data_IF_630769284666
#
_entry.id   IF_630769284666
#
_cell.length_a   1.000
_cell.length_b   1.000
_cell.length_c   1.000
_cell.angle_alpha   90.00
_cell.angle_beta   90.00
_cell.angle_gamma   90.00
#
_symmetry.space_group_name_H-M   'P 1'
#
loop_
_entity.id
_entity.type
_entity.pdbx_description
1 polymer ?
#
# COMPACT_ATOMS: atom_id res chain seq x y z
N UNK A 1 -17.73 1.96 11.18
CA UNK A 1 -16.66 1.57 9.86
C UNK A 1 -17.02 2.95 9.16
N UNK A 2 -15.58 2.92 8.57
CA UNK A 2 -15.44 3.70 7.51
C UNK A 2 -15.36 2.95 6.22
N UNK A 3 -15.91 3.46 5.16
CA UNK A 3 -15.29 2.62 4.01
C UNK A 3 -14.74 3.33 2.58
N UNK A 4 -13.76 3.45 1.95
CA UNK A 4 -13.65 4.27 1.34
C UNK A 4 -12.50 3.21 0.36
N UNK A 5 -13.35 4.27 -1.29
CA UNK A 5 -12.46 3.83 -2.25
C UNK A 5 -12.61 4.68 -3.63
N UNK A 6 -12.75 4.83 -4.90
CA UNK A 6 -12.55 5.16 -5.98
C UNK A 6 -14.20 4.71 -6.97
N UNK A 7 -14.34 5.54 -7.38
CA UNK A 7 -16.31 5.00 -7.56
C UNK A 7 -16.18 3.81 -8.23
N UNK A 8 -14.87 3.77 -9.44
CA UNK A 8 -14.71 2.38 -9.90
C UNK A 8 -15.24 1.27 -8.94
N UNK A 9 -14.75 1.35 -7.71
CA UNK A 9 -15.11 0.38 -6.73
C UNK A 9 -16.72 0.08 -6.34
N UNK A 10 -16.96 0.68 -6.79
CA UNK A 10 -18.87 0.88 -5.94
C UNK A 10 -19.54 -0.25 -5.60
N UNK A 11 -19.13 -1.84 -6.92
CA UNK A 11 -19.66 -2.82 -6.57
C UNK A 11 -18.69 -3.45 -4.74
N UNK A 12 -18.03 -3.76 -5.33
CA UNK A 12 -16.75 -3.58 -3.55
C UNK A 12 -17.40 -3.12 -2.34
N UNK A 13 -17.51 -1.89 -2.67
CA UNK A 13 -18.06 -1.05 -1.51
C UNK A 13 -19.58 -1.77 -1.12
N UNK A 14 -20.56 -1.79 -2.09
CA UNK A 14 -21.83 -2.10 -1.75
C UNK A 14 -22.12 -3.50 -1.12
N UNK A 15 -21.49 -4.02 -1.56
CA UNK A 15 -20.71 -5.51 -0.79
C UNK A 15 -20.50 -5.72 0.74
N UNK A 16 -19.51 -4.56 0.71
CA UNK A 16 -18.61 -4.27 2.06
C UNK A 16 -19.72 -3.48 3.05
N UNK A 17 -20.63 -2.71 2.37
CA UNK A 17 -21.48 -2.10 3.33
C UNK A 17 -22.68 -3.31 4.05
N UNK A 18 -23.55 -4.07 2.62
CA UNK A 18 -24.50 -5.00 3.31
C UNK A 18 -23.78 -5.72 4.25
N UNK A 19 -22.25 -6.21 4.14
CA UNK A 19 -22.24 -7.28 5.17
C UNK A 19 -21.49 -6.47 6.59
N UNK A 20 -20.89 -5.78 6.04
CA UNK A 20 -20.69 -4.40 7.66
C UNK A 20 -21.99 -4.44 8.46
N UNK A 21 -23.11 -3.96 7.69
CA UNK A 21 -24.26 -3.56 8.12
C UNK A 21 -25.26 -4.55 8.98
N UNK A 22 -25.51 -6.04 8.16
CA UNK A 22 -25.61 -7.13 8.87
C UNK A 22 -24.80 -7.81 9.86
N UNK A 23 -23.33 -7.40 10.68
CA UNK A 23 -22.61 -7.66 11.45
C UNK A 23 -23.20 -6.31 12.76
N UNK A 24 -23.96 -5.56 12.34
CA UNK A 24 -24.49 -4.92 13.26
C UNK A 24 -23.36 -3.46 13.12
N UNK A 25 -22.85 -2.91 12.27
CA UNK A 25 -21.86 -1.77 12.24
C UNK A 25 -22.56 -0.80 11.82
N UNK A 26 -22.57 0.71 12.20
CA UNK A 26 -22.65 1.35 11.75
C UNK A 26 -21.19 1.43 10.51
N UNK A 27 -21.95 2.21 9.39
CA UNK A 27 -21.26 2.73 8.17
C UNK A 27 -21.29 3.61 7.85
N UNK A 28 -20.06 4.63 7.38
CA UNK A 28 -20.03 5.71 6.67
C UNK A 28 -19.01 5.43 5.34
N UNK A 29 -19.36 5.66 4.06
CA UNK A 29 -18.47 5.53 3.25
C UNK A 29 -18.13 6.92 2.94
N UNK A 30 -16.80 7.06 1.51
CA UNK A 30 -16.54 7.79 0.96
C UNK A 30 -16.19 7.00 -0.35
N UNK A 31 -16.71 7.85 -1.49
CA UNK A 31 -16.32 7.44 -2.92
C UNK A 31 -15.61 8.69 -3.86
N UNK A 32 -14.50 8.12 -4.17
CA UNK A 32 -13.82 9.24 -4.89
C UNK A 32 -13.95 9.26 -6.23
N UNK A 33 -13.53 10.35 -7.04
CA UNK A 33 -13.65 9.89 -8.43
C UNK A 33 -12.08 10.77 -8.82
N UNK A 34 -11.60 10.14 -9.73
CA UNK A 34 -10.07 10.41 -10.49
C UNK A 34 -10.37 12.07 -11.02
N UNK A 35 -11.46 11.99 -12.21
CA UNK A 35 -11.36 13.45 -12.72
C UNK A 35 -12.16 14.43 -12.11
N UNK A 36 -12.80 14.16 -10.71
CA UNK A 36 -13.13 15.08 -10.13
C UNK A 36 -11.63 15.84 -9.24
N UNK A 37 -10.42 14.75 -8.70
CA UNK A 37 -9.02 15.23 -8.24
C UNK A 37 -8.56 16.03 -9.02
N UNK A 38 -8.47 15.80 -10.53
CA UNK A 38 -7.77 16.37 -11.19
C UNK A 38 -8.41 17.85 -10.96
N UNK A 39 -9.41 17.53 -11.73
CA UNK A 39 -10.06 19.33 -11.35
C UNK A 39 -9.75 20.28 -10.34
N UNK A 40 -10.02 19.57 -8.90
CA UNK A 40 -9.35 19.94 -7.82
C UNK A 40 -7.89 20.66 -8.15
N UNK A 41 -6.74 19.18 -8.40
CA UNK A 41 -5.49 19.58 -8.62
C UNK A 41 -5.09 20.81 -9.61
N UNK A 42 -5.88 20.99 -10.61
CA UNK A 42 -5.59 21.82 -11.67
C UNK A 42 -5.92 23.39 -11.33
N UNK A 43 -7.15 23.48 -10.68
CA UNK A 43 -7.65 25.01 -10.48
C UNK A 43 -7.93 24.97 -9.06
N UNK A 44 -6.68 24.29 -8.36
CA UNK A 44 -6.55 24.51 -6.75
C UNK A 44 -5.54 25.84 -6.84
N UNK A 45 -6.31 26.99 -5.77
CA UNK A 45 -4.65 27.81 -5.39
C UNK A 45 -3.89 27.36 -4.01
N UNK A 46 -3.08 28.02 -3.76
CA UNK A 46 -2.01 27.22 -3.28
C UNK A 46 -2.81 26.90 -1.93
N UNK A 47 -3.34 27.55 -1.01
CA UNK A 47 -4.22 27.50 0.17
C UNK A 47 -5.41 26.40 0.10
N UNK A 48 -5.98 26.35 -1.36
CA UNK A 48 -6.73 25.27 -1.44
C UNK A 48 -5.98 24.15 -1.38
N UNK A 49 -4.85 23.81 -1.96
CA UNK A 49 -4.55 22.63 -2.07
C UNK A 49 -3.82 21.84 -0.54
N UNK A 50 -3.54 23.28 0.34
CA UNK A 50 -2.92 22.92 1.56
C UNK A 50 -4.07 22.65 2.25
N UNK A 51 -5.43 22.66 2.34
CA UNK A 51 -6.11 22.65 3.48
C UNK A 51 -6.51 21.67 3.85
N UNK A 52 -6.57 20.44 3.33
CA UNK A 52 -6.31 18.94 3.47
C UNK A 52 -7.49 18.51 3.39
N UNK A 53 -8.36 17.27 3.67
CA UNK A 53 -9.59 16.72 3.56
C UNK A 53 -10.18 16.48 4.60
N UNK A 54 -11.04 17.75 5.05
CA UNK A 54 -11.75 17.38 6.01
C UNK A 54 -12.47 16.32 6.65
N UNK A 55 -12.97 15.66 5.42
CA UNK A 55 -14.01 14.65 5.66
C UNK A 55 -13.04 13.22 6.42
N UNK A 56 -12.15 13.25 5.75
CA UNK A 56 -10.88 12.30 6.08
C UNK A 56 -10.36 12.64 7.29
N UNK A 57 -10.03 14.15 8.23
CA UNK A 57 -10.12 13.76 9.29
C UNK A 57 -11.14 13.85 10.40
N UNK A 58 -12.32 14.37 10.01
CA UNK A 58 -13.56 13.85 11.11
C UNK A 58 -13.50 12.38 11.19
N UNK A 59 -13.70 11.58 10.35
CA UNK A 59 -14.04 10.19 10.35
C UNK A 59 -12.96 9.47 11.19
N UNK A 60 -11.60 9.93 10.61
CA UNK A 60 -10.46 9.08 11.33
C UNK A 60 -10.46 9.21 12.78
N UNK A 61 -10.48 10.45 12.86
CA UNK A 61 -10.71 10.87 14.22
C UNK A 61 -11.55 10.07 14.58
N UNK A 62 -12.58 9.26 14.43
CA UNK A 62 -13.81 8.42 14.82
C UNK A 62 -13.92 7.19 14.72
N UNK A 63 -13.29 6.88 13.75
CA UNK A 63 -14.04 5.40 12.64
C UNK A 63 -12.89 4.56 13.83
N UNK A 64 -13.76 3.01 13.95
CA UNK A 64 -12.65 2.35 14.82
C UNK A 64 -12.34 1.42 13.88
N UNK A 65 -12.52 1.02 12.76
CA UNK A 65 -12.42 -0.07 11.38
C UNK A 65 -12.84 1.34 10.07
N UNK A 66 -11.58 1.10 9.15
CA UNK A 66 -11.54 1.68 7.97
C UNK A 66 -10.62 0.66 6.61
N UNK A 67 -12.08 0.36 6.01
CA UNK A 67 -12.07 -0.30 4.90
C UNK A 67 -11.66 0.10 3.49
N UNK A 68 -10.74 -0.24 2.73
CA UNK A 68 -10.49 0.35 1.61
C UNK A 68 -10.16 -0.31 0.16
N UNK A 69 -10.72 -0.10 -0.72
CA UNK A 69 -10.31 -0.30 -1.84
C UNK A 69 -9.18 0.36 -3.08
N UNK A 70 -8.27 -0.42 -3.67
CA UNK A 70 -7.14 0.36 -4.42
C UNK A 70 -7.93 0.03 -5.99
N UNK A 71 -8.21 0.61 -6.87
CA UNK A 71 -8.29 0.82 -8.21
C UNK A 71 -9.16 2.13 -8.81
N UNK A 72 -9.00 2.84 -10.03
CA UNK A 72 -8.72 3.40 -10.89
C UNK A 72 -8.97 3.41 -12.16
N UNK A 73 -9.70 4.41 -12.29
CA UNK A 73 -9.77 4.38 -14.17
C UNK A 73 -8.66 4.82 -14.92
N UNK A 74 -7.42 4.96 -14.63
CA UNK A 74 -6.44 5.74 -15.26
C UNK A 74 -5.23 5.62 -14.50
N UNK A 75 -4.01 4.55 -14.47
CA UNK A 75 -3.21 4.77 -13.40
C UNK A 75 -2.06 5.65 -13.72
N UNK A 76 -2.51 6.31 -14.79
CA UNK A 76 -1.50 7.48 -15.63
C UNK A 76 -2.20 8.59 -15.49
N UNK A 77 -3.06 9.31 -14.67
CA UNK A 77 -4.03 10.41 -14.75
C UNK A 77 -3.09 11.41 -14.30
N UNK A 78 -1.96 11.73 -13.06
CA UNK A 78 -1.36 13.00 -12.84
C UNK A 78 0.02 12.62 -13.47
N UNK A 79 0.46 12.20 -14.26
CA UNK A 79 2.04 11.55 -14.74
C UNK A 79 2.07 13.40 -15.40
N UNK A 80 1.05 14.10 -16.32
CA UNK A 80 1.57 15.38 -16.16
C UNK A 80 1.33 16.70 -15.55
N UNK A 81 1.06 15.84 -14.38
CA UNK A 81 0.65 17.22 -13.52
C UNK A 81 2.20 17.95 -12.45
N UNK A 82 2.06 19.19 -12.33
CA UNK A 82 3.13 19.56 -12.09
C UNK A 82 3.27 19.06 -10.53
N UNK A 83 4.91 18.68 -10.24
CA UNK A 83 5.20 18.36 -9.35
C UNK A 83 4.72 19.00 -7.74
N UNK A 84 4.96 20.32 -8.06
CA UNK A 84 4.65 21.30 -6.67
C UNK A 84 3.07 21.24 -6.81
N UNK A 85 2.25 21.19 -7.35
CA UNK A 85 0.50 21.15 -7.13
C UNK A 85 0.83 19.70 -6.49
N UNK A 86 1.20 18.76 -6.98
CA UNK A 86 1.23 17.10 -6.07
C UNK A 86 1.82 17.74 -4.53
N UNK A 87 3.48 17.90 -4.07
CA UNK A 87 3.36 18.53 -2.92
C UNK A 87 2.57 19.16 -2.20
N UNK A 88 2.10 20.50 -2.61
CA UNK A 88 1.43 21.11 -2.12
C UNK A 88 0.28 20.27 -1.63
N UNK A 89 -0.63 19.65 -1.88
CA UNK A 89 -1.78 18.65 -2.21
C UNK A 89 -1.01 17.76 -0.68
N UNK A 90 0.02 16.88 -1.08
CA UNK A 90 0.40 16.39 0.26
C UNK A 90 0.92 16.70 1.28
N UNK A 91 0.88 18.00 0.97
CA UNK A 91 0.98 18.85 2.59
C UNK A 91 -0.25 18.89 3.37
N UNK A 92 -1.34 19.08 2.45
CA UNK A 92 -2.65 19.02 2.69
C UNK A 92 -2.91 17.69 3.99
N UNK A 93 -2.30 16.58 3.43
CA UNK A 93 -2.98 15.46 3.90
C UNK A 93 -2.10 15.19 5.18
N UNK A 94 -1.52 15.99 5.32
CA UNK A 94 -0.31 15.01 6.40
C UNK A 94 -1.29 15.09 7.71
N UNK A 95 -2.20 16.09 7.96
CA UNK A 95 -2.94 16.39 9.51
C UNK A 95 -3.36 14.60 9.35
N UNK A 96 -4.78 14.16 8.37
CA UNK A 96 -5.23 13.08 8.75
C UNK A 96 -4.61 11.73 8.66
N UNK A 97 -3.29 11.85 7.75
CA UNK A 97 -2.47 10.84 7.88
C UNK A 97 -1.85 10.42 9.04
N UNK A 98 -1.80 11.61 10.01
CA UNK A 98 -0.88 11.83 10.88
C UNK A 98 -2.05 10.98 12.11
N UNK A 99 -3.55 11.36 11.91
CA UNK A 99 -4.26 10.53 12.61
C UNK A 99 -4.10 9.07 12.68
N UNK A 100 -4.40 8.67 11.05
CA UNK A 100 -4.34 7.54 10.72
C UNK A 100 -3.15 7.17 11.59
N UNK A 101 -1.93 7.14 11.22
CA UNK A 101 -0.90 6.55 11.72
C UNK A 101 -0.50 6.48 13.17
N UNK A 102 -1.08 7.24 14.39
CA UNK A 102 -0.95 7.16 15.41
C UNK A 102 -2.27 6.33 16.24
N UNK A 103 -3.29 6.58 15.40
CA UNK A 103 -4.62 5.42 16.13
C UNK A 103 -4.16 3.54 15.07
N UNK A 104 -3.93 3.46 13.93
CA UNK A 104 -3.00 2.90 14.00
C UNK A 104 -2.31 2.03 14.64
N UNK A 105 -0.88 2.51 14.54
CA UNK A 105 0.17 2.26 15.89
C UNK A 105 -0.52 1.79 17.40
N UNK A 106 -1.57 2.18 17.27
CA UNK A 106 -2.32 2.54 19.07
C UNK A 106 -3.28 1.04 18.95
N UNK A 107 -3.58 1.36 17.94
CA UNK A 107 -4.53 -0.24 17.68
C UNK A 107 -5.70 0.06 17.99
N UNK A 108 -6.02 1.66 18.12
CA UNK A 108 -7.52 2.05 18.07
C UNK A 108 -8.57 2.25 16.75
N UNK A 109 -7.76 2.34 15.43
CA UNK A 109 -7.94 1.47 14.05
C UNK A 109 -7.48 0.63 13.56
N UNK A 110 -8.57 -0.39 13.56
CA UNK A 110 -8.29 -1.67 12.78
C UNK A 110 -8.18 -1.01 11.29
N UNK A 111 -7.54 -1.52 10.23
CA UNK A 111 -7.84 -1.19 8.94
C UNK A 111 -7.27 -2.48 7.98
N UNK A 112 -8.27 -2.59 6.84
CA UNK A 112 -7.93 -3.47 5.96
C UNK A 112 -7.85 -2.91 4.18
N UNK A 113 -6.81 -2.96 3.27
CA UNK A 113 -6.80 -2.43 2.22
C UNK A 113 -7.02 -3.71 1.51
N UNK A 114 -7.39 -3.65 0.14
CA UNK A 114 -7.40 -4.23 -1.12
C UNK A 114 -7.89 -3.66 -2.40
N UNK A 115 -6.92 -4.69 -3.30
CA UNK A 115 -7.18 -4.57 -4.56
C UNK A 115 -8.22 -4.55 -5.57
N UNK A 116 -8.94 -3.74 -5.94
CA UNK A 116 -10.25 -3.98 -6.85
C UNK A 116 -9.64 -4.07 -8.50
N UNK A 117 -9.94 -5.31 -9.23
CA UNK A 117 -9.34 -5.33 -10.28
C UNK A 117 -10.09 -4.35 -11.19
N UNK A 118 -9.47 -3.47 -12.21
CA UNK A 118 -9.84 -2.45 -13.29
C UNK A 118 -9.36 -2.98 -14.51
N UNK A 119 -9.58 -2.10 -15.14
CA UNK A 119 -9.16 -2.23 -17.14
C UNK A 119 -7.96 -1.73 -17.13
N UNK A 120 -7.65 -0.39 -16.27
CA UNK A 120 -6.26 0.27 -16.08
C UNK A 120 -5.43 -0.76 -15.67
N UNK A 121 -5.50 -1.32 -14.67
CA UNK A 121 -4.67 -2.23 -13.97
C UNK A 121 -4.03 -3.53 -14.61
N UNK A 122 -5.58 -4.28 -15.30
CA UNK A 122 -4.72 -5.24 -16.47
C UNK A 122 -3.82 -4.79 -17.63
N UNK A 123 -4.65 -3.75 -18.35
CA UNK A 123 -3.59 -3.14 -19.37
C UNK A 123 -2.07 -2.75 -18.81
N UNK A 124 -2.09 -2.66 -17.43
CA UNK A 124 -0.50 -2.54 -16.98
C UNK A 124 -0.12 -3.48 -16.74
N UNK A 125 -1.01 -4.23 -16.29
CA UNK A 125 -0.40 -5.92 -16.10
C UNK A 125 0.01 -6.62 -17.71
N UNK A 126 -0.30 -6.02 -18.82
CA UNK A 126 -0.77 -6.66 -20.41
C UNK A 126 -1.60 -8.03 -19.78
N UNK A 127 -2.79 -7.92 -19.67
CA UNK A 127 -3.53 -9.03 -19.21
C UNK A 127 -4.97 -8.42 -19.77
N UNK A 128 -5.57 -9.43 -20.42
CA UNK A 128 -7.35 -9.36 -20.35
C UNK A 128 -8.02 -8.93 -18.98
N UNK A 129 -9.08 -8.31 -19.50
CA UNK A 129 -9.72 -7.69 -17.55
C UNK A 129 -10.14 -9.26 -16.89
N UNK A 130 -10.41 -10.03 -17.25
CA UNK A 130 -10.99 -11.30 -17.00
C UNK A 130 -9.50 -12.23 -16.44
N UNK A 131 -8.51 -12.23 -16.90
CA UNK A 131 -7.50 -12.84 -16.53
C UNK A 131 -6.93 -12.14 -15.67
N UNK A 132 -7.06 -10.97 -15.39
CA UNK A 132 -6.09 -9.77 -14.12
C UNK A 132 -7.05 -10.07 -13.08
N UNK A 133 -8.77 -10.03 -13.07
CA UNK A 133 -9.94 -10.27 -12.66
C UNK A 133 -9.38 -11.66 -12.02
N UNK A 134 -9.31 -13.20 -12.80
CA UNK A 134 -9.26 -13.68 -12.04
C UNK A 134 -7.91 -14.38 -11.22
N UNK A 135 -6.61 -13.75 -11.64
CA UNK A 135 -5.10 -13.55 -10.90
C UNK A 135 -5.73 -13.10 -9.51
N UNK A 136 -6.16 -11.46 -9.92
CA UNK A 136 -6.09 -11.21 -8.26
C UNK A 136 -6.93 -11.69 -6.99
N UNK A 137 -8.20 -12.20 -7.55
CA UNK A 137 -8.73 -13.52 -6.82
C UNK A 137 -8.39 -14.53 -6.26
N UNK A 138 -7.74 -15.04 -7.59
CA UNK A 138 -6.81 -15.65 -6.66
C UNK A 138 -5.53 -15.86 -5.62
N UNK A 139 -5.27 -14.62 -6.38
CA UNK A 139 -4.03 -14.22 -5.10
C UNK A 139 -4.99 -14.07 -3.81
N UNK A 140 -5.78 -14.14 -4.00
CA UNK A 140 -6.36 -13.85 -2.13
C UNK A 140 -7.33 -15.00 -1.90
N UNK A 141 -7.21 -16.41 -3.22
CA UNK A 141 -7.75 -17.73 -2.66
C UNK A 141 -9.29 -17.70 -2.64
N UNK A 142 -9.97 -16.70 -3.14
CA UNK A 142 -11.43 -16.80 -3.22
C UNK A 142 -11.63 -17.57 -3.39
N UNK A 143 -11.09 -18.98 -4.59
CA UNK A 143 -11.45 -20.05 -5.19
C UNK A 143 -12.17 -21.48 -4.37
N UNK A 144 -11.14 -21.24 -3.78
CA UNK A 144 -11.11 -22.04 -2.62
C UNK A 144 -12.34 -22.61 -1.72
N UNK A 145 -12.52 -24.03 -1.55
CA UNK A 145 -14.09 -24.30 -0.59
C UNK A 145 -14.00 -23.11 0.52
N UNK A 146 -12.63 -23.54 1.55
CA UNK A 146 -12.88 -22.21 2.72
C UNK A 146 -11.75 -21.46 2.70
N UNK A 147 -11.48 -20.05 2.14
CA UNK A 147 -10.67 -18.96 1.63
C UNK A 147 -10.21 -18.83 3.42
N UNK A 148 -11.23 -18.56 4.21
CA UNK A 148 -10.52 -17.93 6.05
C UNK A 148 -9.99 -19.12 6.43
N UNK A 149 -9.83 -20.58 6.01
CA UNK A 149 -9.63 -21.86 6.86
C UNK A 149 -7.52 -21.84 6.04
N UNK A 150 -7.50 -21.41 4.47
CA UNK A 150 -6.63 -21.25 4.16
C UNK A 150 -5.93 -19.93 4.62
N UNK A 151 -6.44 -18.61 4.43
CA UNK A 151 -5.47 -17.55 5.19
C UNK A 151 -4.87 -18.11 6.80
N UNK A 152 -5.43 -18.89 7.50
CA UNK A 152 -4.85 -19.20 8.94
C UNK A 152 -4.03 -19.82 8.65
N UNK A 153 -4.15 -20.79 7.76
CA UNK A 153 -2.75 -21.67 7.18
C UNK A 153 -1.90 -21.24 7.02
N UNK A 154 -1.47 -20.17 6.34
CA UNK A 154 -0.95 -19.31 5.72
C UNK A 154 -0.20 -18.58 6.92
N UNK A 155 -1.01 -18.35 8.10
CA UNK A 155 -0.56 -16.84 9.38
C UNK A 155 0.00 -17.86 10.11
N UNK A 156 -0.23 -19.47 10.13
CA UNK A 156 0.30 -20.19 10.66
C UNK A 156 1.96 -20.82 10.66
N UNK A 157 2.05 -20.44 9.12
CA UNK A 157 3.33 -20.92 8.67
C UNK A 157 3.97 -19.90 8.59
N UNK A 158 3.58 -18.59 8.17
CA UNK A 158 4.52 -17.48 8.15
C UNK A 158 4.95 -17.56 9.59
N UNK A 159 4.24 -17.47 10.98
CA UNK A 159 4.90 -17.30 12.21
C UNK A 159 5.63 -18.16 12.91
N UNK A 160 5.75 -19.28 12.28
CA UNK A 160 7.17 -20.44 12.47
C UNK A 160 8.11 -19.55 11.76
N UNK A 161 8.41 -18.77 10.55
CA UNK A 161 8.71 -18.11 10.01
C UNK A 161 9.34 -16.78 11.08
N UNK A 162 8.42 -16.41 11.47
CA UNK A 162 8.90 -15.24 12.18
C UNK A 162 9.72 -15.48 13.00
N UNK A 163 9.05 -16.37 13.80
CA UNK A 163 10.26 -17.21 15.30
C UNK A 163 11.35 -17.61 15.05
N UNK A 164 11.41 -18.24 13.70
CA UNK A 164 12.69 -18.41 13.14
C UNK A 164 13.82 -17.10 12.90
N UNK A 165 12.93 -16.35 12.21
CA UNK A 165 13.82 -14.97 11.70
C UNK A 165 13.98 -13.77 13.04
N UNK A 166 13.41 -13.98 14.11
CA UNK A 166 13.80 -13.14 15.79
C UNK A 166 14.67 -13.94 16.61
N UNK A 167 15.22 -15.19 15.84
CA UNK A 167 16.57 -15.68 16.13
C UNK A 167 18.40 -14.51 15.68
N UNK A 168 17.54 -14.07 14.84
CA UNK A 168 18.32 -13.69 13.67
C UNK A 168 19.21 -12.38 13.75
N UNK A 169 20.44 -12.08 13.59
CA UNK A 169 20.85 -10.12 13.64
C UNK A 169 21.03 -9.91 12.53
N UNK A 170 21.18 -10.62 11.48
CA UNK A 170 21.50 -10.01 10.12
C UNK A 170 21.00 -10.80 9.44
N UNK A 171 20.36 -9.83 7.92
CA UNK A 171 19.88 -10.91 6.79
C UNK A 171 21.47 -10.84 5.50
N UNK A 172 21.85 -11.36 4.79
CA UNK A 172 22.86 -11.29 3.29
C UNK A 172 22.09 -11.57 2.54
N UNK A 173 21.91 -10.35 1.93
CA UNK A 173 21.03 -10.56 0.18
C UNK A 173 22.30 -10.75 -0.70
N UNK A 174 22.11 -11.77 -1.48
CA UNK A 174 23.42 -11.67 -2.88
C UNK A 174 22.35 -12.46 -4.17
N UNK A 175 22.68 -11.66 -4.67
CA UNK A 175 22.28 -11.96 -6.31
C UNK A 175 22.90 -11.45 -7.51
N UNK A 176 22.17 -11.43 -8.63
CA UNK A 176 23.18 -10.81 -9.42
C UNK A 176 23.47 -9.19 -9.05
N UNK A 177 24.22 -8.73 -9.45
CA UNK A 177 24.33 -6.91 -9.22
C UNK A 177 23.54 -6.69 -7.96
N UNK A 178 23.55 -7.45 -6.86
CA UNK A 178 23.34 -7.38 -5.51
C UNK A 178 23.94 -8.38 -4.41
N UNK A 179 24.43 -7.21 -3.85
CA UNK A 179 25.22 -8.19 -2.47
C UNK A 179 25.08 -6.58 -1.23
N UNK A 180 24.51 -7.43 0.02
CA UNK A 180 23.60 -6.15 0.69
C UNK A 180 23.83 -7.01 1.79
N UNK A 181 23.84 -6.65 3.13
CA UNK A 181 24.24 -6.55 4.67
C UNK A 181 23.11 -6.14 5.31
N UNK A 182 22.16 -6.35 5.74
CA UNK A 182 20.96 -6.14 6.80
C UNK A 182 21.40 -6.10 8.26
N UNK A 183 21.44 -5.37 8.93
CA UNK A 183 20.87 -6.26 10.58
C UNK A 183 19.83 -6.04 11.10
N UNK A 184 19.53 -6.47 11.65
CA UNK A 184 17.70 -7.01 11.94
C UNK A 184 17.93 -7.29 13.43
N UNK A 185 18.85 -7.31 14.46
CA UNK A 185 19.01 -7.59 15.48
C UNK A 185 17.94 -6.38 16.20
N UNK A 186 17.06 -7.42 17.09
CA UNK A 186 16.28 -6.62 17.99
C UNK A 186 15.14 -6.01 17.19
N UNK A 187 14.77 -6.70 15.86
CA UNK A 187 13.64 -5.61 15.54
C UNK A 187 12.55 -6.44 15.48
N UNK A 188 11.20 -6.54 15.27
CA UNK A 188 10.59 -7.03 15.52
C UNK A 188 10.33 -7.61 13.97
N UNK A 189 9.68 -9.12 13.84
CA UNK A 189 9.06 -9.20 12.41
C UNK A 189 7.40 -9.79 12.22
N UNK A 190 6.92 -8.86 11.34
CA UNK A 190 5.43 -8.97 11.42
C UNK A 190 4.75 -10.28 10.35
N UNK A 191 3.75 -10.81 10.65
CA UNK A 191 3.55 -11.61 9.70
C UNK A 191 2.48 -10.69 9.28
N UNK A 192 2.38 -10.58 7.80
CA UNK A 192 1.06 -10.05 6.97
C UNK A 192 0.24 -11.29 6.48
N UNK A 193 -0.70 -11.39 7.04
CA UNK A 193 -1.80 -12.62 7.03
C UNK A 193 -3.38 -12.19 6.79
N UNK A 194 -3.00 -10.80 5.88
CA UNK A 194 -4.36 -10.50 4.97
C UNK A 194 -5.32 -9.75 6.03
N UNK A 195 -4.69 -8.97 7.82
CA UNK A 195 -5.50 -8.77 8.61
C UNK A 195 -5.34 -6.95 7.70
N UNK A 196 -4.34 -6.82 7.29
CA UNK A 196 -4.40 -5.15 6.88
C UNK A 196 -3.88 -4.85 5.26
N UNK A 197 -3.43 -5.52 4.66
CA UNK A 197 -3.40 -5.72 3.33
C UNK A 197 -4.53 -7.24 3.05
N UNK A 198 -5.59 -7.33 1.84
CA UNK A 198 -6.00 -8.15 1.59
C UNK A 198 -5.28 -8.05 -0.25
N UNK A 199 -5.03 -9.44 -0.88
CA UNK A 199 -4.50 -10.69 -0.52
C UNK A 199 -3.11 -9.88 0.15
N UNK A 200 -2.29 -10.83 1.00
CA UNK A 200 -0.82 -10.73 1.91
C UNK A 200 0.11 -11.78 1.59
N UNK A 201 0.81 -12.39 2.52
CA UNK A 201 1.30 -13.33 2.37
C UNK A 201 3.01 -13.14 2.65
N UNK A 202 3.64 -11.86 3.13
CA UNK A 202 4.49 -11.63 3.20
C UNK A 202 5.04 -11.47 4.77
N UNK A 203 6.14 -11.98 4.93
CA UNK A 203 6.92 -11.42 6.48
C UNK A 203 7.77 -10.01 6.59
N UNK A 204 7.82 -9.42 7.02
CA UNK A 204 8.90 -7.80 6.76
C UNK A 204 9.03 -7.66 8.05
N UNK A 205 10.18 -6.49 8.23
CA UNK A 205 10.85 -6.33 9.34
C UNK A 205 11.22 -4.93 8.78
N UNK A 206 11.58 -3.76 9.86
CA UNK A 206 12.61 -2.43 9.42
C UNK A 206 14.13 -3.27 9.60
N UNK A 207 15.49 -2.76 8.80
CA UNK A 207 16.35 -2.41 9.70
C UNK A 207 16.49 -1.78 10.45
N UNK A 208 17.84 -2.19 11.08
CA UNK A 208 18.52 -0.78 12.31
C UNK A 208 19.00 0.19 11.29
N UNK A 209 18.19 1.65 12.27
CA UNK A 209 18.29 2.67 10.55
C UNK A 209 20.31 2.73 10.03
N UNK A 210 21.26 2.59 11.12
CA UNK A 210 22.44 2.51 9.96
C UNK A 210 22.92 0.75 9.50
N UNK A 211 22.14 0.14 10.20
CA UNK A 211 22.66 -1.27 10.09
C UNK A 211 22.66 -1.87 8.35
N UNK A 212 22.63 -0.91 7.01
CA UNK A 212 22.38 -1.49 6.00
C UNK A 212 24.11 -1.01 5.34
N UNK A 213 24.76 -2.20 4.74
CA UNK A 213 25.73 -2.08 3.77
C UNK A 213 25.92 -2.82 2.86
N UNK A 214 26.35 -2.24 1.42
CA UNK A 214 26.64 -2.97 0.71
C UNK A 214 25.52 -2.19 -0.89
N UNK A 215 25.50 -2.95 -1.78
CA UNK A 215 24.96 -2.95 -2.81
C UNK A 215 23.70 -3.31 -3.62
N UNK A 216 22.65 -2.90 -4.03
CA UNK A 216 21.79 -3.28 -4.57
C UNK A 216 21.49 -2.52 -6.13
N UNK A 217 20.86 -3.93 -7.03
CA UNK A 217 20.79 -3.54 -8.32
C UNK A 217 19.07 -4.25 -8.96
N UNK A 218 18.33 -3.21 -9.20
CA UNK A 218 17.20 -3.49 -9.93
C UNK A 218 16.71 -3.36 -10.91
N UNK A 219 16.36 -5.18 -11.34
CA UNK A 219 16.00 -5.35 -13.08
C UNK A 219 15.45 -4.87 -13.95
N UNK A 220 13.62 -4.41 -12.74
CA UNK A 220 12.78 -4.13 -13.54
C UNK A 220 12.89 -2.16 -13.42
N UNK A 221 12.04 -1.62 -14.15
CA UNK A 221 11.75 -0.30 -14.19
C UNK A 221 10.85 0.09 -12.51
N UNK A 222 11.42 1.04 -12.12
CA UNK A 222 10.69 1.30 -10.83
C UNK A 222 9.64 2.62 -11.65
N UNK A 223 8.54 3.42 -10.60
CA UNK A 223 7.99 4.74 -10.85
C UNK A 223 8.16 5.40 -9.58
N UNK A 224 8.74 6.20 -9.81
CA UNK A 224 9.29 7.42 -9.14
C UNK A 224 8.44 8.88 -9.41
N UNK A 225 7.65 9.31 -8.43
CA UNK A 225 7.02 10.69 -8.74
C UNK A 225 6.26 10.62 -10.33
N UNK A 226 5.61 9.74 -11.07
CA UNK A 226 5.07 9.42 -12.09
C UNK A 226 5.91 9.48 -12.94
N UNK A 227 7.44 9.13 -13.20
CA UNK A 227 8.45 8.57 -13.74
C UNK A 227 9.07 7.18 -14.09
N UNK A 228 9.26 7.30 -15.05
CA UNK A 228 9.96 5.62 -14.99
C UNK A 228 11.15 5.41 -15.10
N UNK A 229 11.69 4.87 -14.25
CA UNK A 229 13.51 5.22 -13.64
C UNK A 229 14.04 3.86 -14.15
N UNK A 230 15.18 3.65 -14.87
CA UNK A 230 15.73 2.03 -15.30
C UNK A 230 16.73 1.99 -14.87
N UNK A 231 17.47 0.75 -14.77
CA UNK A 231 19.00 0.70 -14.28
C UNK A 231 18.85 1.27 -13.30
N UNK A 232 18.71 1.07 -11.94
CA UNK A 232 18.98 1.75 -10.51
C UNK A 232 19.42 0.99 -9.77
N UNK A 233 20.87 1.22 -9.27
CA UNK A 233 21.95 0.96 -8.76
C UNK A 233 22.20 1.60 -7.49
N UNK A 234 21.60 0.74 -6.36
CA UNK A 234 21.79 2.21 -4.76
C UNK A 234 22.92 1.36 -4.34
N UNK A 235 23.96 2.21 -4.04
CA UNK A 235 25.68 1.47 -3.32
C UNK A 235 24.75 2.18 -1.70
N UNK A 236 25.11 1.90 -0.61
CA UNK A 236 24.06 1.99 0.76
C UNK A 236 25.66 1.62 2.12
N UNK A 237 25.78 2.54 2.70
CA UNK A 237 26.88 2.45 3.38
C UNK A 237 26.15 3.33 5.46
N UNK A 238 26.28 2.41 6.09
CA UNK A 238 25.56 2.88 7.45
C UNK A 238 24.73 3.69 7.28
N UNK A 239 23.51 2.77 6.44
CA UNK A 239 22.18 3.08 6.35
C UNK A 239 21.53 4.49 5.46
N UNK A 240 23.01 4.78 4.50
CA UNK A 240 22.41 5.81 3.67
C UNK A 240 23.10 5.38 2.60
N UNK A 241 21.74 5.78 1.57
CA UNK A 241 22.58 5.86 -0.01
C UNK A 241 23.68 7.06 -0.08
N UNK A 242 24.71 6.28 -0.57
CA UNK A 242 26.15 7.16 -0.78
C UNK A 242 26.26 7.40 -2.50
N UNK A 243 25.25 6.49 -3.06
CA UNK A 243 25.51 6.23 -4.33
C UNK A 243 24.65 5.97 -5.27
N UNK A 244 23.22 6.82 -5.79
CA UNK A 244 22.68 6.42 -6.91
C UNK A 244 23.40 6.34 -8.26
N UNK A 245 23.14 5.28 -8.95
CA UNK A 245 23.38 5.71 -10.43
C UNK A 245 21.81 4.64 -11.11
N UNK A 246 21.63 5.73 -12.23
CA UNK A 246 20.40 5.74 -12.57
C UNK A 246 21.20 5.42 -14.53
N UNK A 247 20.51 4.48 -15.35
CA UNK A 247 20.86 4.51 -16.39
C UNK A 247 18.93 5.64 -17.37
N UNK A 248 19.84 6.65 -17.50
CA UNK A 248 18.82 8.07 -18.61
C UNK A 248 18.75 6.94 -20.08
#
# INVERSE_FOLDING_TARGET
VFVSADEVCTPWVTEVIKEATKAGAYVEYKLSSQEAREMQLKYSNDEQLRHGDLIMETILEKADVWLSAWGGRNTRAFTNMDAEILKKSQEGAKKWRRFYSDRMGSGELRWCGTQYPTQSDAQEASMSFSEYEDFVYGAGLLEVDDPVAEWKRISAEQERWVKYLDTKSEIHIVSEGTDIKVNVKGRKWINCDGKANFPDGEIFTSPVEDGVNGYITFSFPGIYAGKEVEGIKLIVKDGKVIEDRKST
#
